data_IF_513494674017
#
_entry.id   IF_513494674017
#
_cell.length_a   1.000
_cell.length_b   1.000
_cell.length_c   1.000
_cell.angle_alpha   90.00
_cell.angle_beta   90.00
_cell.angle_gamma   90.00
#
_symmetry.space_group_name_H-M   'P 1'
#
loop_
_entity.id
_entity.type
_entity.pdbx_description
1 polymer ?
#
# COMPACT_ATOMS: atom_id res chain seq x y z
N UNK A 1 0.45 -10.25 25.63
CA UNK A 1 2.31 -9.94 24.70
C UNK A 1 1.55 -9.33 23.29
N UNK A 2 1.39 -8.43 22.84
CA UNK A 2 0.67 -8.41 20.81
C UNK A 2 1.68 -8.77 20.19
N UNK A 3 1.00 -9.69 19.33
CA UNK A 3 1.56 -10.32 18.30
C UNK A 3 1.65 -9.18 17.25
N UNK A 4 2.73 -8.91 16.31
CA UNK A 4 2.32 -8.21 15.32
C UNK A 4 2.24 -9.48 14.24
N UNK A 5 0.63 -9.02 13.27
CA UNK A 5 1.30 -10.74 12.09
C UNK A 5 0.96 -9.47 11.06
N UNK A 6 1.70 -10.35 10.26
CA UNK A 6 2.59 -9.55 8.80
C UNK A 6 3.52 -10.07 8.82
N UNK A 7 4.42 -10.41 9.66
CA UNK A 7 6.19 -10.24 9.41
C UNK A 7 6.60 -9.18 9.98
N UNK A 8 5.82 -7.82 10.55
CA UNK A 8 6.85 -6.74 11.36
C UNK A 8 7.32 -7.36 12.83
N UNK A 9 8.36 -6.91 13.08
CA UNK A 9 8.32 -6.56 14.80
C UNK A 9 8.65 -4.88 15.13
N UNK A 10 8.55 -5.28 16.88
CA UNK A 10 7.72 -4.08 17.22
C UNK A 10 9.18 -2.93 16.81
N UNK A 11 10.23 -3.32 16.58
CA UNK A 11 11.32 -1.95 16.41
C UNK A 11 10.51 -1.27 14.81
N UNK A 12 9.93 -2.00 14.35
CA UNK A 12 8.71 -1.61 12.77
C UNK A 12 8.18 -0.38 12.88
N UNK A 13 7.07 -0.04 14.24
CA UNK A 13 6.18 0.11 14.75
C UNK A 13 7.16 1.29 15.88
N UNK A 14 8.08 1.61 15.72
CA UNK A 14 8.64 2.78 16.96
C UNK A 14 8.98 4.01 16.21
N UNK A 15 9.52 5.19 16.32
CA UNK A 15 9.89 6.34 15.60
C UNK A 15 9.34 6.79 14.56
N UNK A 16 8.08 6.30 14.05
CA UNK A 16 7.54 6.87 12.64
C UNK A 16 7.08 5.78 11.71
N UNK A 17 7.25 4.37 12.37
CA UNK A 17 6.95 3.64 11.14
C UNK A 17 8.40 3.39 10.46
N UNK A 18 8.89 1.97 10.25
CA UNK A 18 10.21 1.62 9.65
C UNK A 18 9.87 1.99 7.82
N UNK A 19 10.80 2.14 6.89
CA UNK A 19 10.60 2.03 5.56
C UNK A 19 10.42 0.66 4.90
N UNK A 20 10.92 -0.49 5.33
CA UNK A 20 10.47 -1.73 5.56
C UNK A 20 8.37 -2.23 5.94
N UNK A 21 8.59 -1.52 7.26
CA UNK A 21 7.09 -1.70 7.36
C UNK A 21 6.48 -1.12 6.17
N UNK A 22 6.33 0.46 5.96
CA UNK A 22 5.73 0.85 5.43
C UNK A 22 5.61 0.54 3.57
N UNK A 23 6.94 0.08 3.38
CA UNK A 23 7.31 -0.17 2.20
C UNK A 23 6.39 -1.79 1.81
N UNK A 24 6.22 -2.72 2.85
CA UNK A 24 5.12 -3.67 2.69
C UNK A 24 3.43 -3.43 2.96
N UNK A 25 3.34 -2.45 3.65
CA UNK A 25 1.71 -2.30 4.16
C UNK A 25 0.92 -1.28 2.66
N UNK A 26 2.50 -0.47 2.07
CA UNK A 26 1.78 0.94 1.15
C UNK A 26 2.41 0.38 -0.15
N UNK A 27 2.29 0.50 -1.44
CA UNK A 27 2.60 0.50 -2.69
C UNK A 27 3.13 2.33 -2.92
N UNK A 28 4.06 2.13 -2.98
CA UNK A 28 4.55 3.72 -3.77
C UNK A 28 5.62 3.63 -4.76
N UNK A 29 5.87 4.55 -5.71
CA UNK A 29 6.65 4.21 -6.95
C UNK A 29 5.96 4.66 -8.30
N UNK A 30 6.08 4.30 -9.24
CA UNK A 30 5.85 3.76 -10.65
C UNK A 30 4.49 3.01 -10.84
N UNK A 31 3.53 3.83 -11.88
CA UNK A 31 2.55 3.10 -11.93
C UNK A 31 2.35 1.52 -11.98
N UNK A 32 3.46 0.98 -12.85
CA UNK A 32 3.69 -0.50 -12.91
C UNK A 32 4.18 -1.48 -11.97
N UNK A 33 4.99 -0.54 -10.88
CA UNK A 33 5.14 -1.08 -9.64
C UNK A 33 4.11 -1.34 -8.66
N UNK A 34 3.28 -0.47 -9.04
CA UNK A 34 1.59 -0.32 -8.10
C UNK A 34 0.60 -1.61 -8.74
N UNK A 35 0.85 -1.48 -10.23
CA UNK A 35 0.32 -2.63 -11.10
C UNK A 35 0.68 -3.99 -10.70
N UNK A 36 1.99 -3.97 -10.51
CA UNK A 36 2.67 -5.62 -9.98
C UNK A 36 2.15 -6.28 -8.42
N UNK A 37 2.43 -5.17 -7.95
CA UNK A 37 1.37 -5.62 -6.26
C UNK A 37 0.24 -5.76 -5.95
N UNK A 38 -0.37 -4.95 -7.14
CA UNK A 38 -2.22 -5.78 -7.51
C UNK A 38 -2.00 -7.05 -8.26
N UNK A 39 -1.84 -7.41 -8.89
CA UNK A 39 -1.62 -8.37 -9.61
C UNK A 39 -0.87 -9.36 -8.69
N UNK A 40 -0.14 -9.25 -7.66
CA UNK A 40 0.56 -10.36 -6.74
C UNK A 40 -0.90 -10.17 -5.74
N UNK A 41 -1.59 -9.74 -5.17
CA UNK A 41 -2.90 -9.77 -4.23
C UNK A 41 -3.65 -10.32 -5.35
N UNK A 42 -4.09 -10.72 -6.65
CA UNK A 42 -5.23 -11.29 -7.13
C UNK A 42 -4.43 -12.93 -7.37
N UNK A 43 -3.27 -12.90 -7.54
CA UNK A 43 -2.03 -13.97 -7.95
C UNK A 43 -2.25 -15.19 -6.42
N UNK A 44 -1.92 -14.18 -5.35
CA UNK A 44 -2.45 -15.11 -4.23
C UNK A 44 -4.05 -15.32 -3.98
N UNK A 45 -4.78 -15.24 -4.73
CA UNK A 45 -6.41 -15.88 -4.51
C UNK A 45 -7.36 -14.52 -4.34
N UNK A 46 -6.53 -13.65 -3.94
CA UNK A 46 -7.57 -12.41 -4.38
C UNK A 46 -8.66 -12.36 -5.27
N UNK A 47 -9.88 -11.97 -5.09
CA UNK A 47 -10.91 -11.85 -6.14
C UNK A 47 -11.33 -10.39 -6.26
N UNK A 48 -10.73 -9.66 -5.18
CA UNK A 48 -10.73 -8.31 -5.57
C UNK A 48 -9.65 -7.51 -4.36
N UNK A 49 -10.01 -6.45 -5.63
CA UNK A 49 -8.36 -5.61 -4.50
C UNK A 49 -8.78 -3.90 -4.30
N UNK A 50 -9.07 -3.66 -3.08
CA UNK A 50 -9.43 -2.24 -2.52
C UNK A 50 -8.08 -0.98 -2.94
N UNK A 51 -8.05 -0.16 -3.48
CA UNK A 51 -7.47 0.65 -3.57
C UNK A 51 -7.70 2.27 -2.67
N UNK A 52 -6.80 2.55 -2.20
CA UNK A 52 -7.08 3.89 -1.34
C UNK A 52 -5.73 4.41 -1.51
N UNK A 53 -6.18 5.67 -2.82
CA UNK A 53 -5.00 6.54 -2.79
C UNK A 53 -5.35 7.57 -2.17
N UNK A 54 -3.47 7.95 -1.63
CA UNK A 54 -3.40 8.72 -0.77
C UNK A 54 -2.32 9.93 -1.55
N UNK A 55 -3.06 10.76 -0.88
CA UNK A 55 -1.63 12.36 -1.58
C UNK A 55 -0.83 12.35 -0.25
N UNK A 56 0.12 13.16 -0.60
CA UNK A 56 1.41 13.08 0.12
C UNK A 56 1.48 14.32 0.88
N UNK A 57 0.08 14.98 1.02
CA UNK A 57 0.12 16.49 1.05
C UNK A 57 -0.48 16.51 2.01
N UNK A 58 -1.30 15.01 3.16
CA UNK A 58 -1.74 15.94 4.04
C UNK A 58 -3.28 16.86 4.00
N UNK A 59 -3.99 16.80 2.87
CA UNK A 59 -5.11 17.13 2.18
C UNK A 59 -6.30 16.34 2.76
N UNK A 60 -6.04 15.24 3.05
CA UNK A 60 -7.06 14.08 2.91
C UNK A 60 -8.11 13.97 2.01
N UNK A 61 -7.57 14.22 0.78
CA UNK A 61 -8.34 13.75 -0.47
C UNK A 61 -7.72 13.04 -1.24
N UNK A 62 -8.43 12.21 -2.19
CA UNK A 62 -7.73 11.10 -3.15
C UNK A 62 -6.85 11.36 -3.79
N UNK A 63 -5.79 10.97 -4.63
CA UNK A 63 -5.26 11.41 -5.59
C UNK A 63 -5.54 11.14 -6.54
N UNK A 64 -5.88 12.15 -7.62
CA UNK A 64 -6.70 12.12 -8.68
C UNK A 64 -6.21 11.36 -10.24
N UNK A 65 -4.43 11.65 -9.81
CA UNK A 65 -4.13 10.94 -11.01
C UNK A 65 -3.57 9.44 -10.44
N UNK A 66 -3.22 9.30 -9.55
CA UNK A 66 -3.39 7.78 -9.31
C UNK A 66 -4.82 7.22 -9.49
N UNK A 67 -6.00 8.14 -9.47
CA UNK A 67 -7.48 7.46 -9.61
C UNK A 67 -7.26 7.24 -10.98
N UNK A 68 -7.13 8.15 -11.85
CA UNK A 68 -7.49 8.30 -13.84
C UNK A 68 -6.50 7.09 -13.53
N UNK A 69 -5.11 6.65 -13.11
CA UNK A 69 -4.14 5.65 -14.03
C UNK A 69 -4.89 4.42 -13.55
N UNK A 70 -5.71 4.24 -12.62
CA UNK A 70 -6.35 2.89 -12.20
C UNK A 70 -7.80 2.64 -12.14
N UNK A 71 -8.64 3.89 -12.70
CA UNK A 71 -9.71 3.59 -12.71
C UNK A 71 -10.60 2.46 -14.09
N UNK A 72 -9.35 2.01 -14.93
CA UNK A 72 -9.88 0.89 -15.46
C UNK A 72 -9.66 -0.53 -15.01
N UNK A 73 -9.40 -0.70 -14.22
CA UNK A 73 -8.96 -2.43 -13.52
C UNK A 73 -10.63 -2.43 -12.75
#
# INVERSE_FOLDING_TARGET
MPRASQGSSQADLENGYSDHLVGTMIAWGTEEKIAERIGAHLAAGANHVCLLMLRCDASGLPDERAFEAFAGH
#
